data_IF_420309261608
#
_entry.id   IF_420309261608
#
_cell.length_a   1.000
_cell.length_b   1.000
_cell.length_c   1.000
_cell.angle_alpha   90.00
_cell.angle_beta   90.00
_cell.angle_gamma   90.00
#
_symmetry.space_group_name_H-M   'P 1'
#
loop_
_entity.id
_entity.type
_entity.pdbx_description
1 polymer ?
#
# COMPACT_ATOMS: atom_id res chain seq x y z
N UNK A 1 10.34 -18.71 -7.78
CA UNK A 1 10.04 -17.22 -8.86
C UNK A 1 9.83 -16.40 -7.96
N UNK A 2 10.10 -15.25 -8.42
CA UNK A 2 10.36 -13.88 -7.70
C UNK A 2 9.22 -13.06 -8.07
N UNK A 3 8.00 -13.05 -7.25
CA UNK A 3 6.93 -12.47 -7.54
C UNK A 3 7.02 -11.44 -7.68
N UNK A 4 6.79 -10.80 -8.78
CA UNK A 4 6.35 -9.11 -9.48
C UNK A 4 5.64 -8.46 -8.40
N UNK A 5 6.14 -7.35 -7.72
CA UNK A 5 5.18 -6.71 -6.45
C UNK A 5 3.89 -6.03 -7.74
N UNK A 6 2.71 -5.15 -7.04
CA UNK A 6 2.03 -4.96 -7.48
C UNK A 6 2.14 -3.96 -8.60
N UNK A 7 2.99 -2.59 -8.27
CA UNK A 7 3.30 -1.44 -9.10
C UNK A 7 4.48 -2.59 -10.41
N UNK A 8 5.22 -3.41 -10.54
CA UNK A 8 5.91 -3.55 -11.01
C UNK A 8 5.00 -4.61 -12.37
N UNK A 9 3.43 -5.17 -11.64
CA UNK A 9 2.56 -5.81 -12.46
C UNK A 9 1.88 -4.87 -13.46
N UNK A 10 1.43 -3.44 -13.27
CA UNK A 10 0.68 -2.50 -13.82
C UNK A 10 2.07 -1.94 -14.58
N UNK A 11 3.62 -1.76 -14.24
CA UNK A 11 4.44 -1.15 -15.07
C UNK A 11 4.54 -2.54 -16.65
N UNK A 12 4.51 -3.83 -16.29
CA UNK A 12 4.08 -4.74 -17.17
C UNK A 12 2.92 -4.63 -18.12
N UNK A 13 1.98 -4.64 -17.21
CA UNK A 13 0.33 -4.20 -18.59
C UNK A 13 1.02 -3.25 -19.40
N UNK A 14 1.24 -2.12 -18.89
CA UNK A 14 1.64 -0.82 -19.56
C UNK A 14 2.37 -1.15 -20.83
N UNK A 15 3.69 -1.36 -20.81
CA UNK A 15 4.71 -1.57 -21.60
C UNK A 15 3.90 -2.80 -22.50
N UNK A 16 3.14 -3.67 -22.26
CA UNK A 16 3.06 -4.89 -23.29
C UNK A 16 1.67 -4.46 -23.59
N UNK A 17 0.97 -3.33 -23.34
CA UNK A 17 0.51 -2.65 -24.31
C UNK A 17 0.48 -0.97 -25.00
N UNK A 18 1.99 -1.38 -24.94
CA UNK A 18 2.38 0.01 -25.96
C UNK A 18 2.91 -1.04 -26.86
N UNK A 19 3.64 -2.45 -26.78
CA UNK A 19 3.78 -3.10 -27.84
C UNK A 19 2.66 -3.64 -28.50
N UNK A 20 1.60 -4.29 -27.94
CA UNK A 20 0.08 -4.53 -28.63
C UNK A 20 -0.43 -3.14 -29.44
N UNK A 21 0.20 -1.87 -29.44
CA UNK A 21 -0.35 -0.72 -30.05
C UNK A 21 0.88 -0.98 -31.19
N UNK A 22 1.73 -1.27 -30.93
CA UNK A 22 2.87 -0.72 -32.27
C UNK A 22 2.85 -2.26 -32.76
N UNK A 23 2.28 -3.33 -32.57
CA UNK A 23 2.08 -4.59 -33.77
C UNK A 23 0.18 -3.87 -34.75
N UNK A 24 -0.41 -3.40 -33.56
CA UNK A 24 -1.51 -2.71 -34.85
C UNK A 24 -1.26 -2.32 -35.77
N UNK A 25 -0.24 -0.94 -35.07
CA UNK A 25 0.13 -0.06 -36.33
C UNK A 25 1.09 -0.69 -37.21
N UNK A 26 1.83 -1.83 -37.31
CA UNK A 26 2.52 -2.80 -37.99
C UNK A 26 1.44 -3.58 -39.17
N UNK A 27 0.43 -3.61 -39.00
CA UNK A 27 -0.79 -4.09 -39.33
C UNK A 27 -1.02 -5.86 -38.71
N UNK A 28 -0.37 -6.09 -37.64
CA UNK A 28 -0.79 -7.76 -37.21
C UNK A 28 -1.30 -7.33 -35.95
N UNK A 29 -2.72 -7.50 -36.85
CA UNK A 29 -3.91 -7.38 -35.78
C UNK A 29 -4.21 -8.69 -34.86
N UNK A 30 -3.65 -9.57 -34.97
CA UNK A 30 -3.16 -10.58 -34.20
C UNK A 30 -2.62 -10.95 -33.26
N UNK A 31 -1.36 -10.29 -33.16
CA UNK A 31 -0.39 -10.10 -32.49
C UNK A 31 -1.00 -8.78 -31.40
N UNK A 32 -1.47 -7.76 -32.00
CA UNK A 32 -2.11 -6.71 -30.62
C UNK A 32 -2.92 -7.37 -30.12
N UNK A 33 -3.36 -7.84 -30.56
CA UNK A 33 -5.41 -8.54 -29.71
C UNK A 33 -4.77 -9.73 -28.63
N UNK A 34 -3.88 -10.49 -29.25
CA UNK A 34 -2.78 -11.36 -28.39
C UNK A 34 -2.34 -10.44 -26.70
N UNK A 35 -1.25 -9.92 -27.21
CA UNK A 35 -0.69 -8.74 -26.14
C UNK A 35 -1.20 -8.19 -25.56
N UNK A 36 -2.51 -7.71 -25.83
CA UNK A 36 -3.60 -6.89 -25.40
C UNK A 36 -4.27 -7.79 -24.38
N UNK A 37 -4.27 -8.90 -24.37
CA UNK A 37 -4.76 -10.13 -23.70
C UNK A 37 -4.09 -10.59 -22.91
N UNK A 38 -2.62 -11.01 -23.00
CA UNK A 38 -1.93 -11.28 -22.22
C UNK A 38 -1.30 -9.87 -21.26
N UNK A 39 -1.05 -8.52 -21.13
CA UNK A 39 -1.18 -7.41 -20.51
C UNK A 39 -2.54 -7.61 -19.22
N UNK A 40 -3.43 -7.87 -19.90
CA UNK A 40 -4.48 -8.31 -18.86
C UNK A 40 -4.61 -9.31 -17.78
N UNK A 41 -4.06 -10.83 -18.47
CA UNK A 41 -3.87 -11.94 -17.00
C UNK A 41 -3.04 -11.96 -16.82
N UNK A 42 -2.00 -11.50 -17.12
CA UNK A 42 -0.30 -11.76 -16.65
C UNK A 42 0.20 -10.43 -15.97
N UNK A 43 -1.17 -9.10 -15.85
CA UNK A 43 -0.24 -7.91 -15.62
C UNK A 43 -2.04 -7.86 -14.39
N UNK A 44 -2.77 -7.01 -14.77
CA UNK A 44 -3.66 -6.44 -14.03
C UNK A 44 -4.43 -7.23 -13.06
N UNK A 45 -4.99 -8.25 -14.12
CA UNK A 45 -5.79 -9.22 -12.93
C UNK A 45 -4.86 -9.91 -11.69
N UNK A 46 -3.69 -10.15 -11.91
CA UNK A 46 -3.02 -10.16 -10.54
C UNK A 46 -3.04 -9.30 -9.93
N UNK A 47 -3.18 -8.30 -10.07
CA UNK A 47 -3.54 -6.68 -8.66
C UNK A 47 -5.04 -6.37 -8.75
N UNK A 48 -5.66 -7.10 -9.26
CA UNK A 48 -7.29 -6.77 -9.08
C UNK A 48 -7.73 -7.23 -7.53
N UNK A 49 -7.46 -7.74 -7.26
CA UNK A 49 -7.76 -8.16 -5.28
C UNK A 49 -7.03 -7.48 -4.68
N UNK A 50 -5.83 -6.65 -5.00
CA UNK A 50 -5.07 -5.71 -4.56
C UNK A 50 -5.58 -4.46 -4.58
N UNK A 51 -5.91 -3.78 -5.68
CA UNK A 51 -6.45 -2.62 -6.05
C UNK A 51 -8.15 -2.72 -5.81
N UNK A 52 -8.90 -3.87 -5.25
CA UNK A 52 -10.28 -3.72 -4.87
C UNK A 52 -10.51 -3.39 -3.54
N UNK A 53 -9.37 -4.08 -2.62
CA UNK A 53 -9.11 -3.87 -1.26
C UNK A 53 -9.15 -2.34 -0.47
N UNK A 54 -8.62 -1.48 -1.64
CA UNK A 54 -7.92 -0.62 -1.94
C UNK A 54 -9.38 0.69 -2.23
N UNK A 55 -9.79 0.68 -3.43
CA UNK A 55 -10.71 1.16 -3.86
C UNK A 55 -11.43 0.09 -5.21
N UNK A 56 -12.63 -0.68 -5.21
CA UNK A 56 -13.12 -1.41 -5.94
C UNK A 56 -13.70 -0.49 -7.25
N UNK A 57 -13.72 0.99 -7.02
CA UNK A 57 -14.25 1.60 -7.94
C UNK A 57 -13.45 2.11 -9.38
N UNK A 58 -11.82 2.44 -8.48
CA UNK A 58 -10.76 2.19 -9.80
C UNK A 58 -10.29 1.39 -10.34
N UNK A 59 -10.51 -0.05 -9.89
CA UNK A 59 -10.50 -1.43 -10.29
C UNK A 59 -11.18 -1.54 -11.07
N UNK A 60 -12.78 -1.22 -11.27
CA UNK A 60 -13.69 -2.18 -12.14
C UNK A 60 -13.44 -0.29 -13.63
N UNK A 61 -12.97 0.57 -13.19
CA UNK A 61 -12.88 1.45 -14.50
C UNK A 61 -11.68 1.57 -14.83
N UNK A 62 -10.47 0.67 -14.21
CA UNK A 62 -9.05 0.34 -14.92
C UNK A 62 -9.86 -0.85 -15.76
N UNK A 63 -10.22 -1.87 -15.63
CA UNK A 63 -10.71 -2.98 -16.46
C UNK A 63 -11.43 -2.59 -17.54
N UNK A 64 -12.49 -1.52 -16.87
CA UNK A 64 -13.41 -1.14 -18.27
C UNK A 64 -12.83 -0.52 -19.77
N UNK A 65 -11.42 0.04 -18.85
CA UNK A 65 -10.54 0.81 -20.07
C UNK A 65 -9.64 -0.25 -20.78
N UNK A 66 -8.94 -0.89 -20.02
CA UNK A 66 -8.09 -2.12 -20.41
C UNK A 66 -9.54 -2.80 -21.82
N UNK A 67 -10.64 -3.66 -21.56
CA UNK A 67 -11.77 -3.98 -22.22
C UNK A 67 -11.67 -2.86 -23.57
N UNK A 68 -11.86 -1.96 -23.32
CA UNK A 68 -12.52 -0.62 -24.16
C UNK A 68 -11.41 -0.81 -25.15
N UNK A 69 -10.04 -0.66 -24.52
CA UNK A 69 -8.72 -1.16 -25.64
C UNK A 69 -8.80 -1.73 -26.44
N UNK A 70 -9.22 -3.29 -25.70
CA UNK A 70 -9.09 -4.73 -26.59
C UNK A 70 -9.94 -4.71 -27.69
N UNK A 71 -11.32 -4.02 -27.47
CA UNK A 71 -12.37 -4.42 -28.07
C UNK A 71 -12.00 -3.39 -29.11
N UNK A 72 -11.32 -1.79 -29.40
CA UNK A 72 -10.76 -1.01 -30.51
C UNK A 72 -10.10 -1.90 -31.21
N UNK A 73 -9.21 -3.02 -30.32
CA UNK A 73 -8.71 -3.85 -31.75
C UNK A 73 -8.81 -4.38 -32.52
N UNK A 74 -10.47 -5.21 -31.59
CA UNK A 74 -11.24 -6.09 -32.52
C UNK A 74 -11.87 -5.76 -33.46
N UNK A 75 -12.53 -4.28 -33.55
CA UNK A 75 -13.43 -3.68 -33.60
C UNK A 75 -12.65 -3.44 -35.28
N UNK A 76 -11.09 -3.17 -35.03
CA UNK A 76 -10.37 -2.55 -36.21
C UNK A 76 -10.36 -1.03 -36.73
N UNK A 77 -10.81 0.02 -35.30
CA UNK A 77 -10.99 1.19 -35.32
C UNK A 77 -9.65 1.90 -35.78
N UNK A 78 -10.05 2.81 -36.54
CA UNK A 78 -8.92 3.97 -36.81
C UNK A 78 -7.83 4.27 -35.96
N UNK A 79 -6.03 4.00 -36.23
CA UNK A 79 -5.34 4.18 -35.34
C UNK A 79 -5.52 5.09 -34.27
N UNK A 80 -6.28 6.39 -34.73
CA UNK A 80 -6.29 7.62 -33.45
C UNK A 80 -6.70 7.08 -32.75
N UNK A 81 -7.96 6.46 -32.63
CA UNK A 81 -8.84 6.00 -31.88
C UNK A 81 -8.81 5.25 -31.05
N UNK A 82 -7.77 3.85 -31.57
CA UNK A 82 -6.56 2.80 -30.27
C UNK A 82 -5.96 3.51 -29.86
N UNK A 83 -5.37 4.41 -30.31
CA UNK A 83 -4.51 5.48 -29.57
C UNK A 83 -4.83 6.10 -28.36
N UNK A 84 -6.18 6.98 -28.63
CA UNK A 84 -7.07 7.58 -27.50
C UNK A 84 -7.48 6.24 -26.63
N UNK A 85 -7.96 5.23 -26.89
CA UNK A 85 -8.17 3.95 -26.10
C UNK A 85 -7.39 3.47 -24.82
N UNK A 86 -6.07 3.40 -25.62
CA UNK A 86 -4.89 2.75 -25.07
C UNK A 86 -4.49 4.20 -24.25
N UNK A 87 -4.59 5.46 -24.58
CA UNK A 87 -4.17 6.68 -23.57
C UNK A 87 -5.08 6.87 -22.66
N UNK A 88 -6.60 6.44 -22.25
CA UNK A 88 -7.23 6.48 -21.07
C UNK A 88 -6.96 4.94 -20.52
N UNK A 89 -6.92 4.25 -20.78
CA UNK A 89 -6.31 2.82 -20.37
C UNK A 89 -5.08 3.25 -19.75
N UNK A 90 -4.16 3.75 -19.66
CA UNK A 90 -2.74 4.03 -19.41
C UNK A 90 -2.76 5.17 -18.20
N UNK A 91 -3.64 6.15 -18.21
CA UNK A 91 -4.21 6.87 -17.34
C UNK A 91 -4.55 6.28 -15.82
N UNK A 92 -5.46 5.13 -16.35
CA UNK A 92 -6.21 4.44 -15.55
C UNK A 92 -5.57 3.11 -14.92
N UNK A 93 -4.56 3.08 -15.12
CA UNK A 93 -3.09 2.38 -14.82
C UNK A 93 -2.42 2.83 -13.73
N UNK A 94 -1.93 4.42 -14.28
CA UNK A 94 -1.33 5.50 -13.54
C UNK A 94 -2.22 5.40 -12.01
N UNK A 95 -3.01 5.31 -12.31
CA UNK A 95 -4.34 6.49 -10.81
C UNK A 95 -4.19 4.81 -10.15
N UNK A 96 -4.57 3.59 -11.06
CA UNK A 96 -4.51 2.42 -9.96
C UNK A 96 -2.53 2.26 -9.49
N UNK A 97 -1.49 2.74 -9.97
CA UNK A 97 -0.45 2.69 -9.34
C UNK A 97 0.19 3.54 -8.78
N UNK A 98 -0.81 4.75 -8.30
CA UNK A 98 -0.72 5.59 -7.64
C UNK A 98 -1.50 4.57 -6.32
N UNK A 99 -2.52 4.42 -6.07
CA UNK A 99 -3.03 3.61 -5.16
C UNK A 99 -2.42 2.51 -4.13
N UNK A 100 -1.54 1.65 -5.18
CA UNK A 100 -0.69 1.09 -4.87
C UNK A 100 0.44 1.07 -4.84
N UNK A 101 0.96 2.02 -5.42
CA UNK A 101 2.33 2.48 -5.27
C UNK A 101 2.98 3.82 -4.33
N UNK A 102 1.87 4.64 -4.60
CA UNK A 102 1.90 6.10 -4.00
C UNK A 102 1.99 6.16 -2.54
N UNK A 103 3.04 6.09 -2.05
CA UNK A 103 2.36 6.21 -0.25
C UNK A 103 2.57 5.01 0.70
N UNK A 104 1.95 3.75 0.23
CA UNK A 104 1.63 2.83 1.01
C UNK A 104 3.43 1.44 1.39
N UNK A 105 4.05 1.79 0.56
CA UNK A 105 5.29 1.04 1.85
C UNK A 105 6.08 2.42 2.25
N UNK A 106 6.57 3.21 2.00
CA UNK A 106 6.49 4.91 2.92
C UNK A 106 6.14 4.74 4.07
N UNK A 107 4.85 5.12 4.16
CA UNK A 107 4.43 4.88 5.46
C UNK A 107 3.85 3.84 6.21
N UNK A 108 3.97 2.70 5.64
CA UNK A 108 4.02 1.17 6.45
C UNK A 108 5.72 1.05 6.86
N UNK A 109 6.76 1.89 6.21
CA UNK A 109 7.93 1.30 6.73
C UNK A 109 8.37 2.41 7.26
N UNK A 110 7.65 3.91 7.85
CA UNK A 110 8.17 4.56 8.66
C UNK A 110 7.14 4.24 10.15
N UNK A 111 5.72 3.93 9.71
CA UNK A 111 5.08 3.19 10.96
C UNK A 111 5.78 2.52 11.60
N UNK A 112 6.06 1.21 11.03
CA UNK A 112 6.71 -0.28 11.83
C UNK A 112 8.25 0.51 12.24
N UNK A 113 9.25 1.41 11.69
CA UNK A 113 9.82 1.90 12.09
C UNK A 113 10.05 2.29 13.60
N UNK A 114 8.93 3.10 13.41
CA UNK A 114 8.62 4.09 14.62
C UNK A 114 7.79 2.85 15.89
N UNK A 115 7.31 2.35 15.54
CA UNK A 115 6.59 1.36 15.86
C UNK A 115 7.85 0.49 16.44
N UNK A 116 9.06 0.18 15.99
CA UNK A 116 9.77 -1.19 16.27
C UNK A 116 10.86 -0.08 17.00
N UNK A 117 11.26 1.20 16.88
CA UNK A 117 11.63 2.35 18.12
C UNK A 117 11.04 2.41 19.53
N UNK A 118 9.74 2.39 19.46
CA UNK A 118 9.46 2.72 20.27
C UNK A 118 8.71 1.18 21.31
N UNK A 119 8.87 0.43 20.74
CA UNK A 119 8.54 -1.08 21.28
C UNK A 119 10.20 -1.38 21.91
N UNK A 120 11.37 -0.58 21.15
CA UNK A 120 12.53 -0.79 21.64
C UNK A 120 12.61 0.48 23.40
N UNK A 121 12.45 1.43 23.27
CA UNK A 121 11.95 2.21 23.86
C UNK A 121 11.61 2.00 25.24
N UNK A 122 10.44 1.50 25.17
CA UNK A 122 9.35 0.69 26.35
C UNK A 122 9.78 -0.52 26.92
N UNK A 123 10.45 -1.05 25.84
CA UNK A 123 11.09 -2.61 27.26
C UNK A 123 11.88 -2.55 27.73
N UNK A 124 13.08 -1.51 27.62
CA UNK A 124 13.78 -0.97 27.94
C UNK A 124 13.74 -0.35 29.24
N UNK A 125 12.91 1.10 29.43
CA UNK A 125 11.70 1.26 30.13
C UNK A 125 11.45 0.51 31.60
N UNK A 126 10.65 -0.81 30.72
CA UNK A 126 10.18 -1.52 31.29
C UNK A 126 11.24 -2.39 32.18
N UNK A 127 12.30 -3.01 31.78
CA UNK A 127 13.69 -3.56 32.74
C UNK A 127 14.33 -2.68 33.51
N UNK A 128 14.21 -1.20 33.09
CA UNK A 128 14.62 -0.64 34.39
C UNK A 128 13.80 -0.62 35.23
N UNK A 129 13.06 -0.80 35.23
CA UNK A 129 11.32 -0.70 36.20
C UNK A 129 11.18 -1.79 36.78
N UNK A 130 11.52 -2.68 36.11
CA UNK A 130 11.96 -3.97 36.90
C UNK A 130 13.51 -4.37 38.08
N UNK A 131 14.14 -3.41 37.62
CA UNK A 131 15.58 -3.80 38.25
C UNK A 131 15.41 -3.03 39.22
N UNK A 132 14.84 -1.85 39.01
CA UNK A 132 14.43 -0.55 40.61
C UNK A 132 14.13 -1.60 41.54
N UNK A 133 12.49 -1.81 41.00
CA UNK A 133 11.57 -2.86 41.87
C UNK A 133 11.98 -4.16 42.59
N UNK A 134 12.71 -4.62 41.84
CA UNK A 134 13.98 -5.92 42.51
C UNK A 134 15.01 -5.39 44.00
N UNK A 135 15.56 -4.55 43.20
CA UNK A 135 16.36 -3.84 44.32
C UNK A 135 15.56 -3.39 45.42
N UNK A 136 14.63 -2.58 45.52
CA UNK A 136 13.97 -1.96 46.81
C UNK A 136 13.28 -3.32 47.48
N UNK A 137 12.77 -4.39 46.93
CA UNK A 137 11.96 -5.76 47.45
C UNK A 137 13.51 -6.05 48.15
N UNK A 138 14.67 -6.32 47.80
CA UNK A 138 15.80 -6.97 47.81
C UNK A 138 16.05 -6.31 48.88
N UNK A 139 16.35 -4.98 49.47
CA UNK A 139 16.49 -3.57 50.32
C UNK A 139 15.53 -3.65 51.22
N UNK A 140 14.39 -4.71 51.50
CA UNK A 140 13.14 -4.50 52.24
C UNK A 140 12.73 -3.02 52.41
N UNK A 141 12.81 -2.09 51.85
CA UNK A 141 12.19 -0.59 51.56
C UNK A 141 10.58 -0.95 51.07
N UNK A 142 9.86 -1.81 51.55
CA UNK A 142 8.57 -1.39 51.65
C UNK A 142 8.20 -0.35 51.27
N UNK A 143 8.00 1.42 51.65
CA UNK A 143 7.71 2.51 51.14
C UNK A 143 7.93 2.63 49.97
N UNK A 144 9.24 2.58 49.71
CA UNK A 144 10.01 2.94 48.86
C UNK A 144 8.89 2.17 47.49
N UNK A 145 9.12 1.10 47.56
CA UNK A 145 8.13 0.10 46.14
C UNK A 145 6.40 0.96 46.19
N UNK A 146 6.07 1.11 47.31
CA UNK A 146 4.71 1.59 46.95
C UNK A 146 5.06 3.26 46.18
N UNK A 147 6.00 4.10 46.41
CA UNK A 147 5.73 4.97 45.82
C UNK A 147 6.40 5.19 44.07
N UNK A 148 7.25 3.98 43.90
CA UNK A 148 7.39 3.57 42.61
C UNK A 148 5.88 2.94 41.68
N UNK A 149 5.10 2.12 42.54
CA UNK A 149 4.01 2.13 41.92
C UNK A 149 3.12 3.11 41.66
N UNK A 150 2.66 4.16 42.77
CA UNK A 150 2.18 5.46 42.21
C UNK A 150 2.64 5.95 41.10
N UNK A 151 4.07 5.83 40.83
CA UNK A 151 4.80 6.76 39.70
C UNK A 151 4.19 6.55 38.57
N UNK A 152 4.38 5.21 38.51
CA UNK A 152 4.53 4.47 36.71
C UNK A 152 2.82 4.43 36.92
N UNK A 153 1.89 4.01 37.88
CA UNK A 153 0.58 4.69 37.12
C UNK A 153 0.18 6.09 37.03
N UNK A 154 0.54 7.27 37.59
CA UNK A 154 0.26 8.59 37.32
C UNK A 154 0.90 8.74 36.33
N UNK A 155 2.06 8.12 35.72
CA UNK A 155 2.62 8.17 34.35
C UNK A 155 1.45 8.15 33.12
N UNK A 156 0.81 6.62 33.70
CA UNK A 156 -0.02 6.19 32.93
C UNK A 156 -1.43 6.87 32.58
N UNK A 157 -1.75 7.50 33.96
CA UNK A 157 -3.04 8.25 33.69
C UNK A 157 -2.66 9.52 33.49
N UNK A 158 -1.69 10.22 33.14
CA UNK A 158 -1.12 11.44 32.53
C UNK A 158 -0.96 11.16 31.08
N UNK A 159 -0.60 9.93 30.50
CA UNK A 159 -0.55 9.56 28.77
C UNK A 159 -1.60 9.41 28.64
N UNK A 160 -2.80 8.99 29.16
CA UNK A 160 -4.04 9.05 28.59
C UNK A 160 -4.87 10.09 28.71
N UNK A 161 -4.51 10.63 29.43
CA UNK A 161 -5.41 12.13 29.96
C UNK A 161 -4.81 13.77 28.73
N UNK A 162 -3.49 13.19 28.49
CA UNK A 162 -2.73 14.14 27.44
C UNK A 162 -3.32 13.24 25.84
N UNK A 163 -3.73 12.35 25.72
CA UNK A 163 -4.16 11.64 24.43
C UNK A 163 -5.69 11.50 23.99
N UNK A 164 -6.12 11.84 25.03
CA UNK A 164 -8.16 12.15 25.65
C UNK A 164 -8.05 13.79 25.16
N UNK A 165 -7.07 15.03 25.43
CA UNK A 165 -6.81 15.91 25.14
C UNK A 165 -6.63 16.28 23.86
N UNK A 166 -5.86 15.46 23.38
CA UNK A 166 -5.18 15.97 21.51
C UNK A 166 -6.45 15.17 20.88
N UNK A 167 -7.42 14.11 21.51
CA UNK A 167 -8.47 13.62 20.54
C UNK A 167 -9.28 14.88 20.35
N UNK A 168 -9.76 15.55 21.84
CA UNK A 168 -10.66 16.74 21.77
C UNK A 168 -10.57 17.92 21.30
N UNK A 169 -9.16 17.95 21.09
CA UNK A 169 -8.69 19.64 20.60
C UNK A 169 -8.60 19.46 18.21
N UNK A 170 -8.29 18.42 18.46
CA UNK A 170 -7.93 18.25 17.01
C UNK A 170 -9.32 17.56 15.96
N UNK A 171 -10.12 17.00 16.89
CA UNK A 171 -11.79 17.00 15.80
C UNK A 171 -12.56 17.47 16.59
#
# INVERSE_FOLDING_TARGET
QVQRGPAQLLDYTSVTLDRSLAAYKAGDREQAYDLSVAAYLEGFELVESSLDNVDANVRKDTEKSLMAYRQSLQDSLPIPQVEQKLGVAKAKLKESAGLLGSDGLSLSLSYISGLLILLREGLEAILVLAAILAFLRNTGQQSAVRSVNVGWGLALLAGLGTWALAAYVID
#
